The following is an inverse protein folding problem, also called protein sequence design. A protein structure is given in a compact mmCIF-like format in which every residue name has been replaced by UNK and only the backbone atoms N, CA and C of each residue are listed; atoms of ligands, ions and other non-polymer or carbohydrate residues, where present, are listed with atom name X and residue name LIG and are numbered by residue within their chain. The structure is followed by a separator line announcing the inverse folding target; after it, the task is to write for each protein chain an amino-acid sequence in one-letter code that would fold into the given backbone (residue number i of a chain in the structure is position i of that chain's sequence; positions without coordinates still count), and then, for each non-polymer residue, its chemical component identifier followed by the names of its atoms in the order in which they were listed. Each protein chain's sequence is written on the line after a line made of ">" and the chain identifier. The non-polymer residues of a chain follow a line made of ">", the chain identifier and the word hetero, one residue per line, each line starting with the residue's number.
data_IF_599738668922
#
_entry.id   IF_599738668922
#
_cell.length_a   1.000
_cell.length_b   1.000
_cell.length_c   1.000
_cell.angle_alpha   90.00
_cell.angle_beta   90.00
_cell.angle_gamma   90.00
#
_symmetry.space_group_name_H-M   'P 1'
#
loop_
_entity.id
_entity.type
_entity.pdbx_description
1 polymer ?
#
# COMPACT_ATOMS: atom_id res chain seq x y z
N UNK A 1 -27.81 56.10 -44.83
CA UNK A 1 -27.71 55.10 -43.58
C UNK A 1 -26.38 54.85 -42.51
N UNK A 2 -27.42 55.45 -41.42
CA UNK A 2 -26.60 55.72 -40.33
C UNK A 2 -26.63 54.66 -39.29
N UNK A 3 -24.90 53.95 -38.81
CA UNK A 3 -24.44 53.24 -37.47
C UNK A 3 -25.96 53.20 -36.80
N UNK A 4 -26.47 54.01 -36.09
CA UNK A 4 -27.86 53.98 -34.75
C UNK A 4 -28.53 53.06 -35.23
N UNK A 5 -29.18 53.32 -36.57
CA UNK A 5 -30.70 52.25 -37.11
C UNK A 5 -29.91 50.44 -37.23
N UNK A 6 -28.41 50.64 -37.19
CA UNK A 6 -27.94 48.88 -37.42
C UNK A 6 -27.79 48.37 -35.65
N UNK A 7 -27.58 48.99 -35.14
CA UNK A 7 -27.90 49.24 -33.52
C UNK A 7 -29.30 48.71 -33.24
N UNK A 8 -29.97 49.42 -33.26
CA UNK A 8 -31.51 49.17 -32.94
C UNK A 8 -32.07 47.58 -33.30
N UNK A 9 -31.75 47.52 -34.56
CA UNK A 9 -31.93 46.21 -34.72
C UNK A 9 -31.44 45.37 -34.72
N UNK A 10 -30.11 45.69 -34.26
CA UNK A 10 -29.74 44.01 -33.04
C UNK A 10 -30.27 44.06 -31.95
N UNK A 11 -30.56 44.69 -30.93
CA UNK A 11 -31.19 44.52 -29.74
C UNK A 11 -32.41 44.17 -29.93
N UNK A 12 -33.19 44.04 -31.15
CA UNK A 12 -34.62 44.22 -30.81
C UNK A 12 -35.15 42.52 -31.24
N UNK A 13 -34.17 41.68 -31.85
CA UNK A 13 -34.33 40.24 -32.57
C UNK A 13 -34.28 38.94 -32.06
N UNK A 14 -34.05 39.38 -29.95
CA UNK A 14 -33.63 38.23 -29.21
C UNK A 14 -34.40 38.42 -27.97
N UNK A 15 -35.78 39.14 -28.41
CA UNK A 15 -36.35 38.96 -26.71
C UNK A 15 -37.78 38.14 -27.01
N UNK A 16 -37.85 37.47 -28.31
CA UNK A 16 -38.73 36.41 -28.29
C UNK A 16 -38.19 34.96 -28.43
N UNK A 17 -36.88 34.39 -27.87
CA UNK A 17 -36.37 32.81 -28.08
C UNK A 17 -36.39 32.21 -26.86
N UNK A 18 -37.52 31.85 -26.26
CA UNK A 18 -37.62 30.94 -25.30
C UNK A 18 -36.60 30.14 -24.53
N UNK A 19 -37.64 30.86 -22.85
CA UNK A 19 -37.07 30.56 -21.30
C UNK A 19 -36.56 28.98 -21.32
N UNK A 20 -37.38 28.31 -22.72
CA UNK A 20 -36.99 26.71 -22.74
C UNK A 20 -35.48 26.27 -22.77
N UNK A 21 -34.82 27.22 -23.81
CA UNK A 21 -33.52 27.21 -24.05
C UNK A 21 -32.41 27.13 -22.97
N UNK A 22 -32.42 28.33 -21.74
CA UNK A 22 -32.12 28.29 -20.89
C UNK A 22 -32.39 27.43 -19.65
N UNK A 23 -33.64 26.93 -20.10
CA UNK A 23 -33.38 25.93 -18.98
C UNK A 23 -33.43 24.33 -19.46
N UNK A 24 -32.97 24.02 -20.71
CA UNK A 24 -32.28 22.82 -21.34
C UNK A 24 -30.58 22.35 -20.98
N UNK A 25 -30.35 24.19 -20.86
CA UNK A 25 -29.04 24.43 -20.28
C UNK A 25 -28.67 24.33 -18.95
N UNK A 26 -29.31 24.70 -18.19
CA UNK A 26 -29.48 24.35 -16.55
C UNK A 26 -29.48 22.32 -16.54
N UNK A 27 -30.43 22.27 -17.28
CA UNK A 27 -31.02 20.44 -17.25
C UNK A 27 -29.71 20.10 -17.65
N UNK A 28 -28.81 20.33 -18.68
CA UNK A 28 -27.61 19.42 -18.68
C UNK A 28 -26.60 19.90 -17.95
N UNK A 29 -26.29 21.12 -17.42
CA UNK A 29 -25.18 21.23 -16.18
C UNK A 29 -26.22 20.51 -14.99
N UNK A 30 -26.98 20.40 -14.77
CA UNK A 30 -27.74 19.54 -13.60
C UNK A 30 -27.32 18.33 -13.82
N UNK A 31 -27.66 17.38 -14.84
CA UNK A 31 -27.21 15.84 -15.37
C UNK A 31 -26.10 15.92 -15.33
N UNK A 32 -25.02 16.98 -15.77
CA UNK A 32 -23.39 16.82 -15.66
C UNK A 32 -22.87 16.53 -14.47
N UNK A 33 -23.72 17.65 -13.46
CA UNK A 33 -23.53 18.05 -11.44
C UNK A 33 -23.65 16.19 -11.29
N UNK A 34 -24.72 15.37 -11.72
CA UNK A 34 -25.42 14.30 -10.88
C UNK A 34 -24.62 12.77 -11.60
N UNK A 35 -24.13 13.38 -12.81
CA UNK A 35 -23.42 12.21 -13.44
C UNK A 35 -21.55 12.27 -12.64
N UNK A 36 -21.47 13.44 -12.59
CA UNK A 36 -20.20 13.77 -11.69
C UNK A 36 -20.30 12.81 -10.25
N UNK A 37 -21.17 13.58 -9.74
CA UNK A 37 -21.78 12.92 -7.94
C UNK A 37 -21.71 11.11 -8.43
N UNK A 38 -22.48 10.80 -9.36
CA UNK A 38 -22.38 9.21 -9.25
C UNK A 38 -21.19 8.49 -10.00
N UNK A 39 -20.48 9.12 -10.54
CA UNK A 39 -19.29 8.89 -11.01
C UNK A 39 -18.23 8.90 -9.39
N UNK A 40 -18.09 9.92 -8.73
CA UNK A 40 -17.75 9.73 -7.71
C UNK A 40 -18.03 8.39 -6.55
N UNK A 41 -19.45 8.70 -6.49
CA UNK A 41 -20.22 7.45 -5.65
C UNK A 41 -19.60 5.96 -5.94
N UNK A 42 -19.68 5.75 -7.38
CA UNK A 42 -19.20 4.33 -8.04
C UNK A 42 -17.36 4.51 -7.54
N UNK A 43 -16.66 5.28 -7.85
CA UNK A 43 -15.65 5.71 -7.52
C UNK A 43 -15.14 4.89 -6.17
N UNK A 44 -15.95 5.70 -5.28
CA UNK A 44 -15.91 5.09 -3.91
C UNK A 44 -16.27 4.03 -2.94
N UNK A 45 -17.27 3.55 -3.89
CA UNK A 45 -17.98 2.16 -4.18
C UNK A 45 -16.51 1.29 -4.32
N UNK A 46 -16.14 1.36 -5.95
CA UNK A 46 -15.30 0.58 -6.52
C UNK A 46 -14.32 0.33 -5.42
N UNK A 47 -13.55 1.36 -5.01
CA UNK A 47 -12.17 1.36 -4.26
C UNK A 47 -12.58 0.53 -2.91
N UNK A 48 -13.66 0.66 -2.38
CA UNK A 48 -14.02 -0.40 -0.85
C UNK A 48 -14.14 -1.67 -1.79
N UNK A 49 -14.70 -2.08 -2.60
CA UNK A 49 -14.85 -3.47 -3.06
C UNK A 49 -13.75 -3.81 -3.68
N UNK A 50 -12.67 -3.74 -4.21
CA UNK A 50 -10.92 -3.77 -4.27
C UNK A 50 -10.42 -3.70 -2.85
N UNK A 51 -10.85 -3.29 -2.28
CA UNK A 51 -10.29 -3.32 -0.81
C UNK A 51 -10.41 -4.55 -0.39
N UNK A 52 -12.27 -4.98 0.08
CA UNK A 52 -12.61 -6.03 0.61
C UNK A 52 -12.06 -6.81 -0.34
N UNK A 53 -11.88 -7.18 -1.57
CA UNK A 53 -11.33 -8.32 -2.32
C UNK A 53 -9.78 -8.71 -1.63
N UNK A 54 -9.32 -8.03 -1.82
CA UNK A 54 -7.93 -7.86 -1.52
C UNK A 54 -7.71 -8.42 0.09
N UNK A 55 -8.45 -8.14 1.04
CA UNK A 55 -8.51 -8.60 2.60
C UNK A 55 -8.84 -9.60 2.05
N UNK A 56 -9.79 -10.33 1.57
CA UNK A 56 -9.91 -11.58 1.52
C UNK A 56 -9.21 -12.70 0.77
N UNK A 57 -8.20 -11.91 -0.09
CA UNK A 57 -7.20 -12.97 -0.45
C UNK A 57 -6.08 -12.82 0.30
N UNK A 58 -5.46 -11.96 1.18
CA UNK A 58 -4.87 -11.82 2.51
C UNK A 58 -5.44 -12.36 3.99
N UNK A 59 -6.51 -13.57 3.88
CA UNK A 59 -7.12 -14.37 4.72
C UNK A 59 -6.29 -15.96 4.54
N UNK A 60 -5.60 -16.11 3.24
CA UNK A 60 -4.93 -17.05 3.11
C UNK A 60 -3.77 -17.58 3.46
N UNK A 61 -3.11 -17.89 4.23
CA UNK A 61 -1.83 -17.76 5.07
C UNK A 61 -0.84 -18.48 3.80
N UNK A 62 -1.32 -19.26 2.65
CA UNK A 62 -0.40 -19.78 1.92
C UNK A 62 -0.05 -18.49 0.81
N UNK A 63 -0.48 -17.48 0.47
CA UNK A 63 -0.34 -16.49 -0.03
C UNK A 63 0.90 -15.80 0.35
N UNK A 64 1.27 -15.46 -0.44
CA UNK A 64 3.36 -14.86 -0.78
C UNK A 64 2.40 -13.00 -1.03
N UNK A 65 2.44 -11.99 0.09
CA UNK A 65 1.98 -11.17 -0.23
C UNK A 65 3.85 -10.44 -0.90
N UNK A 66 5.00 -10.84 -0.60
CA UNK A 66 5.83 -9.93 -0.89
C UNK A 66 6.99 -11.22 -1.00
N UNK A 67 8.29 -11.10 -1.73
CA UNK A 67 9.24 -12.06 -1.32
C UNK A 67 10.67 -11.10 -2.49
N UNK A 68 11.74 -10.71 -1.45
CA UNK A 68 12.57 -9.48 -1.72
C UNK A 68 13.77 -9.61 -0.61
N UNK A 69 14.77 -9.37 -1.34
CA UNK A 69 16.40 -8.83 -0.44
C UNK A 69 16.06 -7.87 0.40
N UNK A 70 16.58 -8.31 2.13
CA UNK A 70 16.31 -7.58 2.85
C UNK A 70 17.64 -7.43 3.80
N UNK A 71 18.11 -6.23 3.98
CA UNK A 71 19.60 -6.16 4.86
C UNK A 71 19.02 -5.96 6.44
N UNK A 72 19.46 -7.31 6.98
CA UNK A 72 18.81 -7.54 8.46
C UNK A 72 19.81 -7.61 9.58
N UNK A 73 20.04 -6.72 10.59
CA UNK A 73 20.90 -6.80 11.70
C UNK A 73 21.00 -6.99 12.55
N UNK A 74 21.38 -8.22 13.64
CA UNK A 74 21.78 -8.89 14.43
C UNK A 74 22.30 -8.75 15.75
N UNK A 75 22.01 -9.39 16.50
CA UNK A 75 23.03 -9.29 17.52
C UNK A 75 24.35 -8.28 17.96
N UNK A 76 24.98 -9.26 16.96
CA UNK A 76 26.31 -8.92 16.12
C UNK A 76 26.86 -7.46 15.69
N UNK A 77 25.56 -7.11 15.72
CA UNK A 77 25.57 -5.18 15.01
C UNK A 77 25.54 -5.04 13.28
N UNK A 78 26.22 -6.49 12.92
CA UNK A 78 26.16 -5.97 11.36
C UNK A 78 24.95 -6.62 10.80
N UNK A 79 25.11 -5.89 9.40
CA UNK A 79 24.40 -6.09 7.86
C UNK A 79 24.21 -7.17 7.48
N UNK A 80 23.07 -7.68 7.70
CA UNK A 80 23.64 -9.17 6.63
C UNK A 80 22.24 -9.10 5.45
N UNK A 81 22.59 -9.58 4.11
CA UNK A 81 21.56 -9.20 3.07
C UNK A 81 21.01 -10.64 3.03
N UNK A 82 20.02 -10.75 3.18
CA UNK A 82 18.99 -12.33 3.49
C UNK A 82 17.40 -12.31 2.69
N UNK A 83 16.99 -13.27 2.21
CA UNK A 83 16.00 -13.51 1.25
C UNK A 83 14.90 -13.52 2.62
N UNK A 84 13.64 -12.50 2.03
CA UNK A 84 12.64 -11.92 2.90
C UNK A 84 11.71 -12.97 2.36
N UNK A 85 10.53 -13.65 2.60
CA UNK A 85 9.39 -14.06 2.04
C UNK A 85 7.95 -13.49 2.97
N UNK A 86 7.24 -12.88 2.67
CA UNK A 86 6.07 -11.97 3.29
C UNK A 86 4.63 -12.75 3.15
N UNK A 87 4.42 -13.45 4.55
CA UNK A 87 2.77 -14.45 4.22
C UNK A 87 2.01 -13.50 5.09
N UNK A 88 0.94 -13.13 4.90
CA UNK A 88 -0.17 -12.90 6.16
C UNK A 88 0.62 -13.58 7.26
N UNK A 89 0.48 -12.52 8.26
CA UNK A 89 0.95 -13.03 10.01
C UNK A 89 2.18 -13.55 10.06
N UNK A 90 3.24 -13.86 9.28
CA UNK A 90 4.53 -14.35 9.15
C UNK A 90 5.34 -13.73 8.26
N UNK A 91 7.05 -13.76 8.70
CA UNK A 91 7.81 -13.22 7.79
C UNK A 91 8.86 -14.42 7.95
N UNK A 92 9.11 -15.06 6.74
CA UNK A 92 9.99 -15.67 6.47
C UNK A 92 11.49 -15.60 6.14
N UNK A 93 12.52 -16.03 6.61
CA UNK A 93 13.62 -15.48 6.47
C UNK A 93 15.31 -16.40 5.68
N UNK A 94 15.51 -16.47 4.71
CA UNK A 94 16.42 -17.28 4.44
C UNK A 94 17.62 -16.81 3.52
N UNK A 95 18.72 -17.72 3.61
CA UNK A 95 20.01 -17.28 3.30
C UNK A 95 20.26 -17.16 1.62
N UNK A 96 19.14 -17.79 1.24
CA UNK A 96 19.19 -17.95 -0.44
C UNK A 96 17.65 -17.80 -1.23
N UNK A 97 17.31 -17.14 -2.22
CA UNK A 97 15.81 -17.33 -3.20
C UNK A 97 15.53 -18.71 -2.96
N UNK A 98 16.54 -19.70 -3.02
CA UNK A 98 16.14 -21.21 -3.49
C UNK A 98 14.88 -21.64 -2.44
N UNK A 99 14.61 -20.98 -1.10
CA UNK A 99 13.69 -21.49 -0.42
C UNK A 99 13.50 -22.61 0.24
N UNK A 100 15.04 -23.57 0.39
CA UNK A 100 14.90 -24.51 1.31
C UNK A 100 15.40 -24.51 2.31
N UNK A 101 14.88 -25.79 3.10
CA UNK A 101 14.75 -25.73 4.73
C UNK A 101 17.02 -25.64 4.83
N UNK A 102 17.37 -26.04 4.22
CA UNK A 102 19.00 -25.95 4.67
C UNK A 102 19.47 -24.27 4.47
N UNK A 103 18.27 -23.65 3.94
CA UNK A 103 18.97 -22.04 3.72
C UNK A 103 17.80 -21.07 4.96
N UNK A 104 17.08 -22.16 5.20
CA UNK A 104 16.15 -20.94 6.14
C UNK A 104 17.17 -20.72 7.53
N UNK A 105 16.65 -19.38 7.91
CA UNK A 105 17.31 -18.58 8.88
C UNK A 105 16.32 -18.35 10.18
N UNK A 106 15.34 -18.28 10.13
CA UNK A 106 14.52 -17.69 11.01
C UNK A 106 12.66 -17.78 10.86
N UNK A 107 11.86 -17.82 11.37
CA UNK A 107 10.26 -17.20 11.23
C UNK A 107 9.97 -16.06 11.92
N UNK A 108 9.54 -14.75 11.65
CA UNK A 108 8.81 -13.92 12.66
C UNK A 108 7.83 -13.76 12.57
N UNK A 109 6.50 -13.99 13.47
CA UNK A 109 5.05 -14.07 13.98
C UNK A 109 4.77 -12.53 13.96
N UNK A 110 4.11 -12.12 12.93
CA UNK A 110 4.53 -10.75 12.73
C UNK A 110 2.70 -10.51 13.45
N UNK A 111 1.83 -11.43 13.94
CA UNK A 111 0.70 -11.31 14.25
C UNK A 111 0.47 -10.39 15.59
N UNK A 112 1.82 -10.55 16.30
CA UNK A 112 1.79 -9.99 17.63
C UNK A 112 2.65 -9.13 17.64
N UNK A 113 3.31 -8.55 16.00
CA UNK A 113 4.60 -7.71 16.30
C UNK A 113 3.54 -6.33 15.85
N UNK A 114 4.83 -5.27 16.30
CA UNK A 114 4.66 -4.30 15.93
C UNK A 114 5.96 -3.15 15.07
N UNK A 115 5.40 -2.55 14.05
CA UNK A 115 6.52 -1.73 13.33
C UNK A 115 6.50 -0.32 13.64
N UNK A 116 7.70 0.07 14.08
CA UNK A 116 8.58 1.07 13.91
C UNK A 116 9.13 1.84 13.25
N UNK A 117 9.56 3.10 12.47
CA UNK A 117 9.83 3.53 11.28
C UNK A 117 11.75 4.00 12.47
N UNK A 118 12.47 3.85 11.73
CA UNK A 118 13.85 4.02 12.47
C UNK A 118 14.88 5.24 11.96
N UNK A 119 15.08 6.23 12.14
CA UNK A 119 16.23 7.11 11.51
C UNK A 119 17.25 5.91 11.58
N UNK A 120 17.93 6.46 9.72
CA UNK A 120 19.17 5.87 9.04
C UNK A 120 19.73 6.56 8.69
N UNK A 121 21.16 6.99 9.09
CA UNK A 121 22.23 7.56 8.20
C UNK A 121 23.21 7.54 7.36
N UNK A 122 22.43 6.50 6.59
CA UNK A 122 22.55 6.32 5.40
C UNK A 122 21.26 6.45 4.50
N UNK A 123 21.34 7.23 3.63
CA UNK A 123 19.50 7.32 2.87
C UNK A 123 19.38 5.94 2.44
N UNK A 124 17.67 6.00 3.28
CA UNK A 124 17.47 4.27 2.92
C UNK A 124 16.73 4.15 3.88
N UNK A 125 15.88 3.22 4.15
CA UNK A 125 14.20 3.09 5.00
C UNK A 125 14.94 2.04 5.77
N UNK A 126 14.78 2.29 6.92
CA UNK A 126 15.28 1.44 8.16
C UNK A 126 14.28 1.43 9.40
N UNK A 127 13.50 -0.33 9.69
CA UNK A 127 12.79 0.08 10.52
C UNK A 127 12.94 -1.52 11.27
N UNK A 128 11.90 -1.65 12.32
CA UNK A 128 12.29 -2.22 13.40
C UNK A 128 11.23 -3.05 14.06
N UNK A 129 10.32 -4.26 13.64
CA UNK A 129 9.77 -4.65 14.65
C UNK A 129 10.41 -5.40 15.46
N UNK A 130 8.53 -5.39 16.77
CA UNK A 130 8.88 -5.41 18.32
C UNK A 130 7.62 -6.10 18.62
N UNK A 131 7.74 -6.92 19.91
CA UNK A 131 6.70 -6.65 20.61
C UNK A 131 6.15 -6.04 21.39
N UNK A 132 5.07 -5.76 21.55
CA UNK A 132 4.29 -4.36 22.54
C UNK A 132 4.95 -5.02 23.82
N UNK A 133 4.83 -6.22 24.65
CA UNK A 133 5.33 -6.52 25.36
C UNK A 133 6.54 -7.19 25.88
N UNK A 134 7.60 -6.91 24.59
CA UNK A 134 8.85 -7.05 24.88
C UNK A 134 9.05 -8.55 24.73
N UNK A 135 8.41 -9.59 24.24
CA UNK A 135 8.76 -10.72 24.06
C UNK A 135 9.45 -11.12 22.81
N UNK A 136 9.60 -12.33 22.62
CA UNK A 136 10.27 -12.77 21.85
C UNK A 136 9.41 -12.51 20.41
N UNK A 137 9.89 -12.17 19.29
CA UNK A 137 9.38 -12.07 17.56
C UNK A 137 9.28 -13.59 17.02
N UNK A 138 10.04 -14.16 16.94
CA UNK A 138 10.93 -15.63 16.57
C UNK A 138 9.30 -16.40 17.32
N UNK A 139 9.31 -17.06 16.11
CA UNK A 139 8.78 -18.83 15.94
C UNK A 139 9.44 -19.75 16.83
N UNK A 140 9.27 -20.68 17.40
CA UNK A 140 9.94 -21.33 17.91
C UNK A 140 10.74 -22.76 16.95
N UNK A 141 9.63 -22.72 15.89
CA UNK A 141 9.84 -23.92 15.29
C UNK A 141 9.93 -23.37 13.55
N UNK A 142 10.60 -23.60 12.86
CA UNK A 142 10.51 -23.07 11.39
C UNK A 142 9.54 -24.27 10.55
N UNK A 143 9.23 -23.96 9.11
CA UNK A 143 8.04 -24.35 8.43
C UNK A 143 8.35 -25.63 8.09
N UNK A 144 9.57 -26.67 8.37
CA UNK A 144 9.77 -27.92 8.46
C UNK A 144 10.37 -28.12 9.46
N UNK A 145 10.08 -28.34 10.88
CA UNK A 145 10.10 -28.12 12.51
C UNK A 145 11.28 -27.98 12.83
N UNK A 146 12.07 -27.53 12.34
CA UNK A 146 13.45 -26.55 12.24
C UNK A 146 14.02 -25.71 13.11
N UNK A 147 14.81 -26.21 14.29
CA UNK A 147 15.00 -25.15 15.64
C UNK A 147 15.49 -24.28 15.32
N UNK A 148 15.02 -22.90 15.77
CA UNK A 148 15.80 -21.50 15.52
C UNK A 148 17.54 -21.86 16.15
N UNK A 149 18.19 -21.22 15.06
CA UNK A 149 19.70 -21.12 15.35
C UNK A 149 20.04 -20.00 16.12
N UNK A 150 21.10 -19.64 17.19
CA UNK A 150 21.23 -18.82 17.76
C UNK A 150 20.97 -17.37 17.51
N UNK A 151 21.24 -17.22 16.02
CA UNK A 151 21.45 -15.67 15.72
C UNK A 151 20.04 -14.91 15.77
N UNK A 152 19.69 -14.16 16.57
CA UNK A 152 18.32 -13.55 16.50
C UNK A 152 18.60 -12.22 15.83
N UNK A 153 18.08 -11.68 15.03
CA UNK A 153 18.00 -10.06 14.29
C UNK A 153 16.62 -9.47 14.85
N UNK A 154 17.04 -8.09 14.82
CA UNK A 154 15.79 -7.16 15.37
C UNK A 154 15.81 -6.39 14.50
N UNK A 155 16.68 -5.76 13.80
CA UNK A 155 16.39 -4.41 12.69
C UNK A 155 16.72 -4.93 11.51
N UNK A 156 15.59 -4.45 10.97
CA UNK A 156 15.36 -4.81 8.82
C UNK A 156 16.11 -3.30 8.38
N UNK A 157 16.40 -3.45 7.39
CA UNK A 157 16.95 -2.36 6.48
C UNK A 157 16.48 -2.50 4.78
N UNK A 158 15.64 -1.74 4.49
CA UNK A 158 15.38 -1.73 2.65
C UNK A 158 17.05 -1.75 1.89
N UNK A 159 17.17 -2.52 1.15
CA UNK A 159 17.78 -2.65 -0.01
C UNK A 159 18.12 -0.63 -0.32
N UNK A 160 19.38 -0.32 -0.87
CA UNK A 160 19.71 0.90 -1.31
C UNK A 160 19.24 1.02 -3.07
N UNK A 161 19.07 -0.18 -3.48
CA UNK A 161 18.89 -0.44 -5.00
C UNK A 161 17.50 -0.12 -5.85
N UNK A 162 16.63 -0.39 -4.92
CA UNK A 162 14.98 0.44 -4.58
C UNK A 162 14.76 1.06 -4.29
N UNK A 163 14.30 2.31 -4.07
CA UNK A 163 13.92 3.56 -3.42
C UNK A 163 12.56 3.67 -3.21
N UNK A 164 11.53 3.17 -4.11
CA UNK A 164 9.73 3.33 -4.01
C UNK A 164 9.62 1.42 -4.09
N UNK A 165 10.49 0.86 -3.66
CA UNK A 165 10.07 -0.77 -3.78
C UNK A 165 10.11 -0.49 -1.87
N UNK A 166 10.81 -0.18 -1.66
CA UNK A 166 10.95 -0.50 0.15
C UNK A 166 10.32 0.45 0.77
N UNK A 167 9.65 1.26 0.13
CA UNK A 167 8.23 2.57 1.17
C UNK A 167 7.10 1.53 0.75
N UNK A 168 6.87 0.59 -0.55
CA UNK A 168 5.92 -0.40 -0.81
C UNK A 168 6.18 -1.15 0.57
N UNK A 169 7.61 -1.90 0.82
CA UNK A 169 7.61 -3.14 1.31
C UNK A 169 6.90 -2.82 2.94
N UNK A 170 7.70 -1.45 3.31
CA UNK A 170 6.79 -1.07 4.54
C UNK A 170 5.91 -0.79 4.86
N UNK A 171 4.59 -0.33 3.71
CA UNK A 171 3.17 -0.05 3.59
C UNK A 171 2.96 -1.42 3.96
N UNK A 172 3.12 -2.42 2.57
CA UNK A 172 2.62 -3.55 3.39
C UNK A 172 3.07 -4.26 4.28
N UNK A 173 4.08 -4.37 5.01
CA UNK A 173 4.10 -4.99 6.27
C UNK A 173 3.70 -4.35 6.97
N UNK A 174 3.12 -3.08 7.10
CA UNK A 174 2.23 -2.18 8.18
C UNK A 174 0.67 -2.39 7.83
N UNK A 175 0.66 -2.92 6.45
CA UNK A 175 -0.86 -3.21 6.30
C UNK A 175 -1.09 -4.85 6.58
N UNK A 176 0.00 -5.87 6.64
CA UNK A 176 0.08 -7.23 7.16
C UNK A 176 0.15 -7.80 8.28
N UNK A 177 0.44 -6.39 9.20
CA UNK A 177 0.37 -6.27 10.40
C UNK A 177 -1.11 -5.77 11.31
N UNK A 178 -2.10 -5.47 10.65
CA UNK A 178 -3.47 -4.82 10.72
C UNK A 178 -4.51 -5.82 10.23
N UNK A 179 -4.17 -6.57 9.03
CA UNK A 179 -4.72 -7.79 8.79
C UNK A 179 -4.77 -8.84 10.31
#
# INVERSE_FOLDING_TARGET
>A
MNLLQRIANWASDNRDGNLADKSAVDAAKLNRKESYKAQRKNYRREKKRVASELMNSLQDPAVIVLADWLKVRGTLKSWTKLWCVLKPGLLLIYKSQKTKSSHWVGTVMLTSCQVIERPSKKDGFCFKLFHPLEQSIWAPRGPDKETIGKRMFYHFKGSPVARDNYKLVFRVFRLCLKV
#
